data_IF_665683281011
#
_entry.id   IF_665683281011
#
_cell.length_a   1.000
_cell.length_b   1.000
_cell.length_c   1.000
_cell.angle_alpha   90.00
_cell.angle_beta   90.00
_cell.angle_gamma   90.00
#
_symmetry.space_group_name_H-M   'P 1'
#
loop_
_entity.id
_entity.type
_entity.pdbx_description
1 polymer ?
#
# COMPACT_ATOMS: atom_id res chain seq x y z
N UNK A 1 -15.73 11.08 -9.10
CA UNK A 1 -14.09 10.70 -9.31
C UNK A 1 -13.46 10.18 -7.98
N UNK A 2 -13.62 10.92 -7.07
CA UNK A 2 -13.10 10.69 -5.51
C UNK A 2 -13.15 9.16 -5.20
N UNK A 3 -13.93 8.46 -5.69
CA UNK A 3 -14.59 6.60 -5.06
C UNK A 3 -13.67 5.96 -6.02
N UNK A 4 -13.72 6.35 -7.36
CA UNK A 4 -12.56 5.34 -7.99
C UNK A 4 -10.92 5.93 -7.68
N UNK A 5 -10.17 6.72 -7.32
CA UNK A 5 -9.06 6.87 -6.55
C UNK A 5 -8.76 6.22 -5.49
N UNK A 6 -9.71 5.78 -4.55
CA UNK A 6 -10.07 5.07 -3.21
C UNK A 6 -9.84 3.56 -3.57
N UNK A 7 -10.93 3.38 -4.31
CA UNK A 7 -11.08 1.48 -4.77
C UNK A 7 -9.53 1.55 -5.76
N UNK A 8 -9.09 2.34 -6.26
CA UNK A 8 -7.53 2.08 -7.18
C UNK A 8 -6.49 2.38 -6.20
N UNK A 9 -6.49 2.83 -4.95
CA UNK A 9 -5.43 2.95 -4.34
C UNK A 9 -5.89 1.35 -2.78
N UNK A 10 -6.73 1.14 -2.35
CA UNK A 10 -7.17 0.03 -1.95
C UNK A 10 -6.41 -1.46 -3.13
N UNK A 11 -7.04 -1.52 -4.22
CA UNK A 11 -6.32 -2.19 -4.88
C UNK A 11 -4.93 -2.36 -4.88
N UNK A 12 -4.24 -1.30 -4.45
CA UNK A 12 -2.28 -1.53 -5.16
C UNK A 12 -2.11 -1.55 -3.78
N UNK A 13 -2.58 -1.47 -2.60
CA UNK A 13 -2.67 -1.85 -1.11
C UNK A 13 -2.76 -3.72 -0.99
N UNK A 14 -4.00 -4.00 -1.60
CA UNK A 14 -3.72 -5.43 -1.37
C UNK A 14 -3.27 -5.92 -2.29
N UNK A 15 -2.49 -5.71 -3.54
CA UNK A 15 -1.26 -6.33 -3.65
C UNK A 15 -0.24 -6.52 -3.69
N UNK A 16 0.07 -5.23 -2.92
CA UNK A 16 1.59 -4.69 -2.10
C UNK A 16 0.97 -6.15 -0.91
N UNK A 17 0.20 -6.28 -0.12
CA UNK A 17 -0.26 -7.34 1.32
C UNK A 17 -0.60 -8.43 0.62
N UNK A 18 -0.55 -8.90 -1.14
CA UNK A 18 -0.60 -10.15 -1.04
C UNK A 18 1.08 -10.46 -1.66
N UNK A 19 1.70 -9.22 -2.03
CA UNK A 19 3.51 -9.76 -2.09
C UNK A 19 3.91 -9.74 -0.46
N UNK A 20 3.21 -9.26 -0.03
CA UNK A 20 4.33 -9.30 1.51
C UNK A 20 3.88 -10.89 2.29
N UNK A 21 2.42 -11.10 2.51
CA UNK A 21 1.64 -12.12 3.42
C UNK A 21 1.56 -12.94 2.42
N UNK A 22 1.01 -12.78 1.19
CA UNK A 22 0.18 -13.58 0.26
C UNK A 22 1.11 -14.30 -0.42
N UNK A 23 0.88 -15.00 -1.71
CA UNK A 23 1.49 -15.58 -2.83
C UNK A 23 2.63 -15.36 -3.29
N UNK A 24 2.75 -13.92 -2.87
CA UNK A 24 4.13 -13.33 -3.08
C UNK A 24 5.03 -13.67 -2.22
N UNK A 25 4.93 -13.57 -0.74
CA UNK A 25 5.78 -13.92 0.25
C UNK A 25 7.28 -14.35 0.43
N UNK A 26 7.21 -15.70 -0.62
CA UNK A 26 8.51 -16.08 -0.61
C UNK A 26 9.79 -15.03 -1.78
N UNK A 27 8.59 -14.36 -2.96
CA UNK A 27 9.28 -13.64 -3.99
C UNK A 27 9.79 -12.32 -2.92
N UNK A 28 9.05 -11.69 -1.81
CA UNK A 28 9.33 -10.49 -1.07
C UNK A 28 10.05 -10.64 -0.16
N UNK A 29 10.61 -12.35 0.00
CA UNK A 29 12.06 -12.45 1.18
C UNK A 29 12.90 -12.59 0.23
N UNK A 30 13.40 -12.74 -0.65
CA UNK A 30 14.04 -13.50 -1.46
C UNK A 30 14.91 -11.56 -1.77
N UNK A 31 14.10 -10.80 -1.62
CA UNK A 31 14.31 -9.09 -1.70
C UNK A 31 15.47 -8.89 -0.70
N UNK A 32 16.64 -8.25 -1.27
CA UNK A 32 17.85 -7.38 -0.53
C UNK A 32 16.65 -6.61 0.83
N UNK A 33 17.66 -6.17 2.19
CA UNK A 33 16.97 -5.84 3.04
C UNK A 33 16.53 -4.30 2.74
N UNK A 34 17.20 -3.79 1.98
CA UNK A 34 16.56 -2.32 1.58
C UNK A 34 15.18 -2.28 0.63
N UNK A 35 15.24 -2.89 -0.12
CA UNK A 35 13.94 -3.05 -1.08
C UNK A 35 13.17 -3.75 -0.04
N UNK A 36 12.90 -4.48 0.79
CA UNK A 36 12.17 -4.79 1.68
C UNK A 36 11.13 -3.76 2.77
N UNK A 37 11.98 -3.29 3.07
CA UNK A 37 11.80 -2.34 4.12
C UNK A 37 11.01 -1.06 2.73
N UNK A 38 11.82 -0.87 1.53
CA UNK A 38 10.86 0.21 0.33
C UNK A 38 9.52 -0.69 0.58
N UNK A 39 9.57 -1.91 -0.05
CA UNK A 39 8.18 -1.82 0.04
C UNK A 39 7.06 -2.43 1.05
N UNK A 40 7.63 -2.42 2.37
CA UNK A 40 6.69 -2.24 3.78
C UNK A 40 6.84 -0.64 4.47
N UNK A 41 7.68 -0.07 3.82
CA UNK A 41 7.33 1.68 3.47
C UNK A 41 6.36 2.47 2.79
N UNK A 42 5.97 1.58 1.55
CA UNK A 42 5.23 1.93 0.68
C UNK A 42 4.03 1.05 0.73
N UNK A 43 3.65 0.16 1.40
CA UNK A 43 2.54 -0.33 1.95
C UNK A 43 1.96 0.64 3.24
N UNK A 44 3.04 0.67 3.99
CA UNK A 44 2.24 2.02 5.08
C UNK A 44 1.66 3.31 4.63
N UNK A 45 2.76 3.77 3.61
CA UNK A 45 2.20 5.35 2.94
C UNK A 45 1.34 4.95 2.56
N UNK A 46 0.62 4.23 1.50
CA UNK A 46 -0.56 3.47 0.84
C UNK A 46 -1.86 3.53 1.72
N UNK A 47 -1.77 3.11 3.16
CA UNK A 47 -2.55 2.49 4.18
C UNK A 47 -3.03 3.70 4.48
N UNK A 48 -2.15 4.68 4.97
CA UNK A 48 -2.24 6.08 5.19
C UNK A 48 -3.11 7.27 4.43
N UNK A 49 -2.50 7.11 3.24
CA UNK A 49 -3.82 7.88 2.52
C UNK A 49 -4.78 7.18 2.29
N UNK A 50 -5.00 5.86 1.95
CA UNK A 50 -6.61 5.48 2.54
C UNK A 50 -7.24 5.98 3.76
N UNK A 51 -6.14 5.89 4.47
CA UNK A 51 -7.00 6.33 5.73
C UNK A 51 -7.58 7.71 5.97
N UNK A 52 -6.68 8.78 5.47
CA UNK A 52 -7.09 9.95 4.86
C UNK A 52 -8.24 10.06 4.15
N UNK A 53 -8.58 9.19 3.42
CA UNK A 53 -9.70 9.53 2.11
C UNK A 53 -10.81 8.79 2.14
N UNK A 54 -10.71 7.97 2.93
CA UNK A 54 -11.97 7.39 4.03
C UNK A 54 -12.17 8.54 5.18
N UNK A 55 -11.26 9.12 5.34
CA UNK A 55 -11.69 10.10 6.86
C UNK A 55 -12.34 11.52 6.28
N UNK A 56 -12.36 12.02 5.04
CA UNK A 56 -11.90 13.20 4.50
C UNK A 56 -10.92 14.02 5.06
N UNK A 57 -9.54 13.46 5.44
CA UNK A 57 -8.63 14.25 5.90
C UNK A 57 -7.59 14.78 5.18
N UNK A 58 -7.85 14.46 4.00
CA UNK A 58 -6.50 14.78 2.87
C UNK A 58 -6.52 15.77 1.85
N UNK A 59 -7.04 16.77 1.98
CA UNK A 59 -6.94 18.00 1.25
C UNK A 59 -6.23 19.39 1.63
N UNK A 60 -5.31 19.39 2.56
CA UNK A 60 -4.29 20.39 3.27
C UNK A 60 -2.77 19.97 3.48
N UNK A 61 -2.34 19.57 2.46
CA UNK A 61 -0.74 19.18 1.88
C UNK A 61 -0.65 19.78 0.83
#
# INVERSE_FOLDING_TARGET
MVQLDLENRTAQLSSLLMLIHGQGCSAFNGLPEVQRDHVLWLASDLAEEIRLMVNGEGAER
#
